data_IF_911382094411
#
_entry.id   IF_911382094411
#
_cell.length_a   1.000
_cell.length_b   1.000
_cell.length_c   1.000
_cell.angle_alpha   90.00
_cell.angle_beta   90.00
_cell.angle_gamma   90.00
#
_symmetry.space_group_name_H-M   'P 1'
#
loop_
_entity.id
_entity.type
_entity.pdbx_description
1 polymer ?
#
# COMPACT_ATOMS: atom_id res chain seq x y z
N UNK A 1 43.49 11.09 -18.73
CA UNK A 1 42.31 11.94 -17.74
C UNK A 1 40.71 12.41 -18.84
N UNK A 2 40.27 10.73 -18.18
CA UNK A 2 38.65 10.90 -19.03
C UNK A 2 37.73 11.76 -18.73
N UNK A 3 37.29 12.40 -19.37
CA UNK A 3 36.01 12.70 -19.01
C UNK A 3 34.62 12.02 -18.86
N UNK A 4 34.31 11.67 -17.70
CA UNK A 4 33.20 10.66 -17.50
C UNK A 4 32.38 12.08 -17.90
N UNK A 5 31.09 12.42 -18.82
CA UNK A 5 30.68 13.27 -18.98
C UNK A 5 29.12 12.20 -17.89
N UNK A 6 28.57 12.74 -17.20
CA UNK A 6 27.32 12.29 -16.63
C UNK A 6 26.33 12.11 -17.85
N UNK A 7 26.48 10.88 -18.48
CA UNK A 7 25.21 10.81 -19.50
C UNK A 7 23.65 10.50 -18.99
N UNK A 8 23.03 11.36 -18.97
CA UNK A 8 21.59 11.89 -18.04
C UNK A 8 20.97 11.22 -19.31
N UNK A 9 19.90 10.70 -18.50
CA UNK A 9 18.82 9.20 -19.33
C UNK A 9 18.54 9.83 -20.70
N UNK A 10 18.53 11.46 -21.16
CA UNK A 10 18.12 12.01 -22.22
C UNK A 10 19.20 11.28 -23.27
N UNK A 11 20.05 10.84 -23.23
CA UNK A 11 21.14 10.59 -24.29
C UNK A 11 20.94 8.98 -25.12
N UNK A 12 20.33 8.37 -24.42
CA UNK A 12 19.63 6.89 -24.44
C UNK A 12 18.13 6.85 -25.72
N UNK A 13 17.85 7.79 -25.97
CA UNK A 13 16.68 8.19 -27.06
C UNK A 13 15.27 7.82 -26.38
N UNK A 14 15.22 8.09 -24.97
CA UNK A 14 13.72 7.36 -24.19
C UNK A 14 12.73 8.59 -24.43
N UNK A 15 11.52 8.24 -25.08
CA UNK A 15 10.28 9.94 -25.34
C UNK A 15 10.50 10.63 -24.22
N UNK A 16 9.93 12.04 -24.26
CA UNK A 16 10.32 12.96 -23.32
C UNK A 16 9.30 12.56 -21.90
N UNK A 17 7.78 12.35 -22.42
CA UNK A 17 6.79 12.09 -21.48
C UNK A 17 8.04 10.78 -20.32
N UNK A 18 8.62 9.51 -20.84
CA UNK A 18 8.92 8.57 -19.99
C UNK A 18 10.40 9.52 -19.29
N UNK A 19 10.88 10.29 -19.79
CA UNK A 19 11.84 10.91 -18.97
C UNK A 19 11.53 12.03 -17.51
N UNK A 20 10.31 12.51 -17.80
CA UNK A 20 9.48 13.14 -17.07
C UNK A 20 8.94 12.28 -15.81
N UNK A 21 8.72 10.97 -16.12
CA UNK A 21 8.26 9.73 -15.09
C UNK A 21 9.44 9.30 -14.18
N UNK A 22 10.61 9.46 -14.94
CA UNK A 22 11.95 8.87 -14.38
C UNK A 22 12.19 9.68 -13.40
N UNK A 23 12.32 10.92 -13.60
CA UNK A 23 12.72 11.99 -12.43
C UNK A 23 11.70 12.29 -11.49
N UNK A 24 10.38 11.91 -11.85
CA UNK A 24 9.34 11.98 -10.52
C UNK A 24 9.90 10.95 -9.64
N UNK A 25 10.11 10.06 -10.61
CA UNK A 25 10.55 8.08 -9.68
C UNK A 25 12.00 8.80 -8.86
N UNK A 26 12.70 9.71 -9.14
CA UNK A 26 13.99 10.04 -8.69
C UNK A 26 15.28 9.09 -8.96
N UNK A 27 14.93 8.98 -10.83
CA UNK A 27 15.67 7.88 -11.62
C UNK A 27 15.91 8.97 -12.57
N UNK A 28 17.38 9.63 -12.25
CA UNK A 28 17.84 10.53 -13.21
C UNK A 28 19.26 10.34 -13.97
N UNK A 29 19.84 9.11 -13.53
CA UNK A 29 21.11 8.55 -14.00
C UNK A 29 21.05 7.26 -14.05
N UNK A 30 21.83 6.81 -14.94
CA UNK A 30 22.00 5.25 -15.60
C UNK A 30 22.53 4.34 -14.25
N UNK A 31 23.08 4.63 -13.42
CA UNK A 31 23.34 4.36 -12.12
C UNK A 31 22.26 4.24 -11.57
N UNK A 32 21.05 5.40 -11.08
CA UNK A 32 20.17 4.82 -10.26
C UNK A 32 19.14 4.08 -10.84
N UNK A 33 18.98 4.04 -12.87
CA UNK A 33 17.77 2.73 -13.32
C UNK A 33 18.64 1.23 -13.03
N UNK A 34 20.03 1.19 -13.09
CA UNK A 34 20.85 -0.02 -12.61
C UNK A 34 20.36 -0.71 -10.69
N UNK A 35 20.52 0.30 -10.21
CA UNK A 35 20.26 0.42 -8.84
C UNK A 35 18.73 -0.52 -8.66
N UNK A 36 17.49 0.61 -9.64
CA UNK A 36 16.14 0.26 -9.28
C UNK A 36 15.51 -0.91 -10.18
N UNK A 37 16.31 -1.60 -11.25
CA UNK A 37 16.70 -2.53 -12.26
C UNK A 37 15.10 -2.18 -13.44
N UNK A 38 15.55 -2.54 -14.43
CA UNK A 38 14.89 -1.66 -15.78
C UNK A 38 13.02 -2.12 -15.59
N UNK A 39 13.27 -3.71 -15.49
CA UNK A 39 11.76 -4.40 -15.11
C UNK A 39 10.92 -3.51 -14.30
N UNK A 40 11.38 -3.61 -12.59
CA UNK A 40 10.71 -2.46 -11.99
C UNK A 40 10.72 -1.17 -12.60
N UNK A 41 11.64 -0.58 -13.13
CA UNK A 41 11.07 0.73 -13.50
C UNK A 41 10.39 0.89 -14.62
N UNK A 42 10.30 -0.14 -15.73
CA UNK A 42 9.15 -0.56 -16.92
C UNK A 42 7.87 -1.02 -16.26
N UNK A 43 7.68 -1.26 -14.84
CA UNK A 43 6.34 -1.83 -14.35
C UNK A 43 5.75 -0.56 -13.93
N UNK A 44 6.63 0.24 -13.22
CA UNK A 44 5.77 1.75 -12.20
C UNK A 44 5.70 2.77 -13.49
N UNK A 45 6.58 2.78 -15.00
CA UNK A 45 5.85 3.79 -15.92
C UNK A 45 4.69 3.59 -16.30
N UNK A 46 4.92 2.29 -16.89
CA UNK A 46 3.46 1.32 -17.49
C UNK A 46 2.22 1.70 -16.26
N UNK A 47 2.43 1.43 -14.99
CA UNK A 47 1.13 1.94 -14.39
C UNK A 47 0.48 3.34 -14.48
N UNK A 48 1.33 4.23 -14.81
CA UNK A 48 0.97 5.64 -14.49
C UNK A 48 0.73 5.89 -16.28
N UNK A 49 1.09 4.96 -17.28
CA UNK A 49 1.18 5.53 -18.70
C UNK A 49 0.15 4.27 -19.07
N UNK A 50 -0.82 3.70 -19.28
CA UNK A 50 -1.16 2.49 -19.44
C UNK A 50 -0.78 2.11 -21.17
N UNK A 51 -1.22 3.43 -21.95
CA UNK A 51 -0.59 3.28 -23.05
C UNK A 51 1.36 2.78 -23.56
N UNK A 52 2.06 2.48 -22.63
CA UNK A 52 3.58 2.53 -22.44
C UNK A 52 4.08 0.58 -23.39
N UNK A 53 4.66 0.94 -24.30
CA UNK A 53 4.83 -0.16 -25.25
C UNK A 53 6.03 -0.98 -24.94
N UNK A 54 6.23 -2.14 -24.90
CA UNK A 54 7.22 -3.26 -24.74
C UNK A 54 8.48 -2.26 -25.30
N UNK A 55 8.54 -1.87 -26.48
CA UNK A 55 9.81 -0.76 -27.07
C UNK A 55 10.82 0.10 -25.77
N UNK A 56 9.65 0.37 -24.55
CA UNK A 56 9.77 1.17 -23.78
C UNK A 56 11.13 0.35 -22.64
N UNK A 57 10.17 -0.80 -22.48
CA UNK A 57 11.21 -1.87 -21.44
C UNK A 57 12.61 -2.43 -22.49
N UNK A 58 12.72 -2.75 -23.65
CA UNK A 58 13.92 -2.93 -24.63
C UNK A 58 14.73 -1.74 -24.26
N UNK A 59 14.51 -0.41 -24.40
CA UNK A 59 15.11 0.59 -24.40
C UNK A 59 15.94 0.66 -22.85
N UNK A 60 14.60 0.58 -21.75
CA UNK A 60 15.57 0.56 -20.30
C UNK A 60 16.17 -0.80 -19.98
N UNK A 61 15.88 -1.99 -20.25
CA UNK A 61 16.89 -3.09 -20.17
C UNK A 61 18.16 -3.00 -20.97
N UNK A 62 18.40 -2.33 -21.94
CA UNK A 62 19.44 -2.03 -23.01
C UNK A 62 20.09 -1.14 -22.41
N UNK A 63 19.91 -0.21 -21.51
CA UNK A 63 20.44 0.72 -20.62
C UNK A 63 21.02 0.26 -19.19
N UNK A 64 20.30 -1.00 -18.73
CA UNK A 64 20.75 -1.09 -17.64
C UNK A 64 22.02 -2.49 -18.00
N UNK A 65 21.93 -2.93 -19.16
CA UNK A 65 23.03 -4.18 -19.46
C UNK A 65 23.69 -3.57 -20.24
N UNK A 66 24.03 -2.38 -21.21
CA UNK A 66 24.79 -2.13 -22.22
C UNK A 66 24.60 -2.50 -23.40
N UNK A 67 23.36 -3.13 -23.64
CA UNK A 67 23.02 -3.69 -25.00
C UNK A 67 22.18 -2.64 -25.41
N UNK A 68 22.77 -2.50 -27.04
CA UNK A 68 21.62 -1.65 -27.78
C UNK A 68 20.43 -2.15 -27.92
N UNK A 69 19.06 -1.34 -28.00
CA UNK A 69 18.14 -2.59 -27.73
C UNK A 69 17.40 -2.86 -28.71
N UNK A 70 18.07 -2.60 -29.73
CA UNK A 70 17.93 -3.39 -31.04
C UNK A 70 18.80 -4.65 -31.08
N UNK A 71 19.53 -5.09 -30.75
CA UNK A 71 20.38 -6.43 -30.58
C UNK A 71 19.91 -7.14 -29.54
N UNK A 72 19.10 -6.79 -28.66
CA UNK A 72 18.46 -7.79 -27.52
C UNK A 72 17.57 -8.95 -28.52
N UNK A 73 17.98 -10.07 -28.29
CA UNK A 73 17.68 -11.32 -29.40
C UNK A 73 16.20 -11.41 -28.80
N UNK A 74 15.25 -12.29 -30.09
CA UNK A 74 14.22 -12.68 -29.77
C UNK A 74 14.10 -13.84 -28.90
N UNK A 75 14.85 -14.21 -28.27
CA UNK A 75 15.28 -15.64 -27.27
C UNK A 75 14.74 -14.44 -25.83
N UNK A 76 16.06 -13.74 -26.03
CA UNK A 76 16.39 -12.79 -24.57
C UNK A 76 15.09 -11.88 -24.26
N UNK A 77 14.13 -11.42 -25.31
CA UNK A 77 12.89 -10.30 -25.06
C UNK A 77 11.81 -11.51 -24.70
N UNK A 78 11.79 -12.79 -24.96
CA UNK A 78 10.82 -14.08 -24.60
C UNK A 78 11.33 -14.13 -22.77
N UNK A 79 12.22 -14.43 -22.94
CA UNK A 79 13.44 -14.53 -21.11
C UNK A 79 12.70 -13.46 -20.00
N UNK A 80 12.67 -11.90 -20.86
CA UNK A 80 12.91 -11.12 -20.08
C UNK A 80 11.43 -10.73 -20.10
N UNK A 81 10.60 -11.02 -20.75
CA UNK A 81 8.91 -10.87 -20.67
C UNK A 81 8.26 -12.38 -19.35
N UNK A 82 9.24 -13.29 -19.96
CA UNK A 82 8.94 -14.51 -18.79
C UNK A 82 9.63 -13.71 -17.18
N UNK A 83 10.24 -13.34 -17.17
CA UNK A 83 10.96 -12.37 -16.03
C UNK A 83 9.53 -11.75 -15.26
N UNK A 84 9.48 -10.48 -16.84
CA UNK A 84 8.80 -9.48 -16.09
C UNK A 84 7.37 -9.95 -15.42
N UNK A 85 6.61 -10.70 -16.05
CA UNK A 85 5.42 -11.53 -15.17
C UNK A 85 5.40 -11.91 -13.87
N UNK A 86 6.88 -12.25 -13.20
CA UNK A 86 7.56 -12.69 -11.87
C UNK A 86 7.08 -11.25 -11.00
N UNK A 87 6.87 -10.04 -11.31
CA UNK A 87 7.01 -8.97 -10.93
C UNK A 87 5.75 -8.90 -10.18
N UNK A 88 5.42 -8.30 -9.46
CA UNK A 88 4.26 -7.63 -8.89
C UNK A 88 3.37 -6.78 -9.33
N UNK A 89 2.58 -7.01 -9.52
CA UNK A 89 1.29 -5.79 -10.60
C UNK A 89 2.03 -4.15 -9.56
N UNK A 90 2.38 -3.41 -9.99
CA UNK A 90 2.50 -2.07 -9.82
C UNK A 90 0.89 -1.69 -9.42
N UNK A 91 0.17 -1.55 -8.40
CA UNK A 91 -0.63 -0.43 -8.28
C UNK A 91 -0.27 0.54 -7.82
N UNK A 92 -0.84 1.65 -8.74
CA UNK A 92 -0.81 3.29 -8.20
C UNK A 92 -1.54 3.49 -7.27
N UNK A 93 -0.78 3.91 -6.77
CA UNK A 93 -1.82 4.62 -5.24
C UNK A 93 -2.59 6.17 -5.87
N UNK A 94 -3.79 5.92 -5.13
CA UNK A 94 -4.42 7.75 -5.51
C UNK A 94 -3.89 8.86 -5.13
N UNK A 95 -3.78 9.80 -5.83
CA UNK A 95 -3.08 11.17 -5.40
C UNK A 95 -3.20 11.38 -4.05
N UNK A 96 -2.39 12.00 -3.48
CA UNK A 96 -2.33 12.39 -1.55
C UNK A 96 -3.69 12.95 -1.08
N UNK A 97 -4.25 14.11 -2.24
CA UNK A 97 -5.54 14.41 -1.50
C UNK A 97 -6.53 13.79 -1.43
N UNK A 98 -6.96 12.63 -2.85
CA UNK A 98 -7.58 11.48 -2.62
C UNK A 98 -7.44 10.16 -1.20
N UNK A 99 -6.79 9.99 -1.15
CA UNK A 99 -5.82 9.42 0.04
C UNK A 99 -6.41 10.19 1.56
N UNK A 100 -5.94 11.28 1.24
CA UNK A 100 -6.20 11.87 2.20
C UNK A 100 -8.15 11.97 3.05
N UNK A 101 -8.47 12.23 2.21
CA UNK A 101 -9.99 12.44 1.70
C UNK A 101 -10.31 10.96 2.59
N UNK A 102 -10.41 9.71 1.69
CA UNK A 102 -10.67 8.54 2.29
C UNK A 102 -9.95 8.25 3.68
N UNK A 103 -9.05 8.44 4.01
CA UNK A 103 -8.49 8.22 5.27
C UNK A 103 -9.37 9.06 6.64
N UNK A 104 -9.79 10.28 6.47
CA UNK A 104 -10.03 11.12 7.12
C UNK A 104 -11.50 10.49 7.44
N UNK A 105 -12.02 9.25 6.29
CA UNK A 105 -13.62 9.03 6.62
C UNK A 105 -13.14 7.76 7.77
N UNK A 106 -12.06 6.89 7.57
CA UNK A 106 -11.60 6.17 8.22
C UNK A 106 -11.47 6.40 9.70
N UNK A 107 -10.66 7.14 9.86
CA UNK A 107 -10.83 8.44 11.14
C UNK A 107 -11.67 8.86 11.94
N UNK A 108 -12.80 9.21 11.24
CA UNK A 108 -14.50 9.09 11.45
C UNK A 108 -14.97 7.92 11.93
N UNK A 109 -14.56 6.42 11.55
CA UNK A 109 -15.00 5.14 12.06
C UNK A 109 -13.68 5.23 13.53
N UNK A 110 -13.12 5.30 13.06
CA UNK A 110 -11.82 5.42 14.66
C UNK A 110 -12.15 5.93 15.66
N UNK A 111 -13.25 7.12 15.60
CA UNK A 111 -13.05 8.21 16.82
C UNK A 111 -15.02 7.43 16.80
N UNK A 112 -15.68 7.02 16.18
CA UNK A 112 -16.71 6.02 16.73
C UNK A 112 -16.20 5.11 17.62
N UNK A 113 -15.22 4.21 17.52
CA UNK A 113 -14.09 3.03 18.41
C UNK A 113 -13.92 4.00 19.67
N UNK A 114 -13.66 4.78 19.79
CA UNK A 114 -13.23 5.45 20.84
C UNK A 114 -14.76 5.52 22.06
N UNK A 115 -15.32 6.37 21.21
CA UNK A 115 -16.72 6.86 21.95
C UNK A 115 -17.33 5.50 22.26
N UNK A 116 -17.26 4.25 21.83
CA UNK A 116 -17.45 3.35 21.97
C UNK A 116 -16.82 2.65 23.07
N UNK A 117 -15.93 2.89 23.80
CA UNK A 117 -14.90 2.24 24.38
C UNK A 117 -14.09 1.59 24.34
N UNK A 118 -13.58 1.32 22.61
CA UNK A 118 -12.79 0.58 21.63
C UNK A 118 -11.64 0.74 21.17
N UNK A 119 -10.35 -0.22 20.89
CA UNK A 119 -9.56 0.28 20.91
C UNK A 119 -9.67 1.26 19.53
N UNK A 120 -8.96 2.35 19.15
CA UNK A 120 -9.81 3.40 18.23
C UNK A 120 -9.00 2.91 16.81
N UNK A 121 -9.89 2.07 15.69
CA UNK A 121 -8.74 1.80 14.64
C UNK A 121 -10.29 1.78 14.03
N UNK A 122 -10.50 2.34 12.68
CA UNK A 122 -11.21 2.55 11.44
C UNK A 122 -10.93 2.04 9.88
N UNK A 123 -11.78 2.12 9.07
CA UNK A 123 -11.35 2.18 8.18
C UNK A 123 -12.62 1.74 6.55
N UNK A 124 -12.42 1.85 5.89
CA UNK A 124 -13.44 1.56 5.02
C UNK A 124 -12.72 1.69 3.64
N UNK A 125 -13.62 0.84 2.65
CA UNK A 125 -13.72 0.40 1.39
C UNK A 125 -14.05 1.02 0.44
N UNK A 126 -13.59 1.66 -0.91
CA UNK A 126 -13.76 2.31 -1.82
C UNK A 126 -13.68 1.74 -3.18
N UNK A 127 -14.85 2.10 -3.96
CA UNK A 127 -14.88 1.52 -5.41
C UNK A 127 -15.38 2.88 -5.86
N UNK A 128 -14.45 3.20 -7.17
CA UNK A 128 -14.49 3.87 -8.04
C UNK A 128 -15.10 4.96 -7.61
N UNK A 129 -14.13 6.00 -6.47
CA UNK A 129 -14.60 6.88 -5.71
C UNK A 129 -15.87 7.15 -4.17
N UNK A 130 -16.78 5.84 -4.79
CA UNK A 130 -17.80 5.48 -3.89
C UNK A 130 -17.53 4.26 -2.61
N UNK A 131 -17.21 4.98 -1.75
CA UNK A 131 -17.32 4.24 0.11
C UNK A 131 -18.33 3.36 -0.31
N UNK A 132 -17.99 1.68 -0.17
CA UNK A 132 -19.00 0.61 -0.27
C UNK A 132 -18.84 -0.21 0.95
N UNK A 133 -18.04 0.49 2.41
CA UNK A 133 -17.83 -0.34 3.17
C UNK A 133 -17.00 0.60 4.47
N UNK A 134 -17.93 0.25 5.59
CA UNK A 134 -17.29 0.79 7.05
C UNK A 134 -16.88 0.00 7.74
N UNK A 135 -16.15 0.23 8.84
CA UNK A 135 -15.82 -0.13 9.72
C UNK A 135 -15.20 0.01 10.89
N UNK A 136 -15.61 -0.21 12.18
CA UNK A 136 -14.62 0.21 13.36
C UNK A 136 -14.55 -0.97 13.94
N UNK A 137 -13.26 -0.80 14.83
CA UNK A 137 -12.71 -2.22 16.01
C UNK A 137 -13.82 -2.51 17.10
N UNK A 138 -14.80 -3.56 17.08
CA UNK A 138 -16.02 -3.81 18.11
C UNK A 138 -15.33 -5.22 18.61
N UNK A 139 -14.51 -5.55 19.12
CA UNK A 139 -13.58 -6.55 19.45
C UNK A 139 -14.20 -6.66 20.72
N UNK A 140 -15.04 -5.86 21.99
CA UNK A 140 -14.86 -6.15 23.03
C UNK A 140 -16.42 -6.42 22.84
N UNK A 141 -17.25 -5.07 23.09
CA UNK A 141 -18.27 -4.92 22.55
C UNK A 141 -19.14 -5.85 21.53
N UNK A 142 -18.59 -6.89 20.87
CA UNK A 142 -19.07 -7.72 19.59
C UNK A 142 -18.63 -9.24 20.43
N UNK A 143 -17.66 -9.34 21.59
CA UNK A 143 -16.96 -10.37 22.41
C UNK A 143 -16.27 -11.16 20.99
N UNK A 144 -15.92 -10.48 20.26
CA UNK A 144 -15.62 -11.39 18.77
C UNK A 144 -14.30 -10.74 18.10
N UNK A 145 -12.95 -11.72 18.79
CA UNK A 145 -12.02 -11.23 18.39
C UNK A 145 -11.84 -10.99 16.87
N UNK A 146 -12.26 -11.40 15.99
CA UNK A 146 -12.52 -11.22 14.18
C UNK A 146 -12.94 -10.33 13.94
N UNK A 147 -13.79 -9.31 14.91
CA UNK A 147 -14.54 -7.76 15.05
C UNK A 147 -13.51 -6.65 14.70
N UNK A 148 -12.85 -6.78 13.65
CA UNK A 148 -11.45 -5.58 13.67
C UNK A 148 -12.33 -4.53 12.44
N UNK A 149 -11.02 -3.43 12.54
CA UNK A 149 -12.16 -2.35 11.45
C UNK A 149 -12.24 -3.38 10.14
N UNK A 150 -11.26 -3.62 9.49
CA UNK A 150 -11.09 -4.03 7.88
C UNK A 150 -11.44 -5.22 7.66
N UNK A 151 -11.80 -6.16 8.69
CA UNK A 151 -12.86 -7.46 8.25
C UNK A 151 -14.36 -7.04 8.52
N UNK A 152 -15.09 -5.71 9.12
CA UNK A 152 -16.23 -5.07 8.85
C UNK A 152 -16.58 -4.80 8.23
N UNK A 153 -15.41 -3.88 7.38
CA UNK A 153 -15.65 -3.02 6.33
C UNK A 153 -15.38 -3.74 4.98
N UNK A 154 -14.54 -4.93 4.87
CA UNK A 154 -14.58 -6.33 3.78
C UNK A 154 -15.97 -6.36 3.67
N UNK A 155 -16.43 -6.88 5.08
CA UNK A 155 -17.86 -7.78 5.11
C UNK A 155 -19.24 -6.86 4.67
N UNK A 156 -19.14 -5.15 4.96
CA UNK A 156 -19.82 -4.35 3.96
C UNK A 156 -19.97 -4.35 2.73
N UNK A 157 -18.58 -4.44 2.87
CA UNK A 157 -18.53 -3.74 0.99
C UNK A 157 -19.04 -5.14 -0.02
N UNK A 158 -18.68 -6.30 0.63
CA UNK A 158 -18.83 -7.76 0.10
C UNK A 158 -20.38 -8.02 -0.02
N UNK A 159 -20.95 -7.31 0.99
CA UNK A 159 -22.29 -7.52 1.20
C UNK A 159 -23.05 -6.58 0.24
N UNK A 160 -22.79 -4.82 0.04
CA UNK A 160 -23.02 -4.25 -0.88
C UNK A 160 -22.92 -4.42 -2.39
N UNK A 161 -21.92 -5.61 -3.05
CA UNK A 161 -21.35 -5.85 -3.92
C UNK A 161 -22.33 -7.40 -4.58
N UNK A 162 -22.60 -7.84 -3.73
CA UNK A 162 -23.20 -9.43 -3.43
C UNK A 162 -22.03 -9.93 -3.84
N UNK A 163 -20.64 -9.85 -3.65
CA UNK A 163 -19.79 -11.12 -4.09
C UNK A 163 -18.52 -10.87 -3.03
N UNK A 164 -17.84 -12.16 -2.52
CA UNK A 164 -16.89 -11.87 -1.96
C UNK A 164 -15.46 -11.67 -2.32
N UNK A 165 -15.65 -11.20 -3.95
CA UNK A 165 -14.18 -10.54 -4.38
C UNK A 165 -14.67 -9.41 -4.52
N UNK A 166 -13.40 -8.44 -3.65
CA UNK A 166 -13.17 -7.20 -4.32
C UNK A 166 -12.14 -6.34 -5.18
N UNK A 167 -12.73 -7.08 -6.38
CA UNK A 167 -11.31 -6.65 -7.09
C UNK A 167 -11.59 -4.89 -7.55
N UNK A 168 -10.47 -4.34 -7.90
CA UNK A 168 -10.62 -3.02 -7.92
C UNK A 168 -11.13 -2.19 -6.57
N UNK A 169 -11.15 -2.81 -5.66
CA UNK A 169 -11.14 -2.07 -3.79
C UNK A 169 -10.12 -1.56 -3.43
N UNK A 170 -10.20 -0.43 -2.74
CA UNK A 170 -8.99 -0.03 -1.85
C UNK A 170 -9.56 0.12 -0.47
N UNK A 171 -8.75 0.19 0.35
CA UNK A 171 -9.24 -0.60 1.53
C UNK A 171 -8.26 0.69 2.48
N UNK A 172 -8.70 1.37 2.87
CA UNK A 172 -8.25 2.88 3.96
C UNK A 172 -8.23 2.32 5.53
N UNK A 173 -7.34 2.24 6.09
CA UNK A 173 -7.61 2.02 8.12
C UNK A 173 -6.42 2.88 8.75
N UNK A 174 -6.73 2.92 9.88
CA UNK A 174 -5.85 4.37 10.37
C UNK A 174 -5.05 3.57 10.84
N UNK A 175 -4.60 1.83 11.22
CA UNK A 175 -3.50 1.44 11.55
C UNK A 175 -3.36 0.58 10.90
N UNK A 176 -1.73 -0.20 11.00
CA UNK A 176 -1.41 -1.13 9.91
C UNK A 176 -2.01 -2.73 10.21
N UNK A 177 -2.42 -3.26 9.11
CA UNK A 177 -3.13 -4.21 9.25
C UNK A 177 -2.72 -5.38 10.17
N UNK A 178 -2.94 -6.27 10.90
CA UNK A 178 -2.40 -7.39 11.75
C UNK A 178 -2.41 -8.31 10.72
N UNK A 179 -1.93 -9.61 11.13
CA UNK A 179 -1.99 -10.88 10.17
C UNK A 179 -3.35 -11.56 9.75
N UNK A 180 -3.64 -11.43 10.70
CA UNK A 180 -5.70 -11.98 10.42
C UNK A 180 -6.18 -10.88 9.21
N UNK A 181 -6.54 -9.58 9.35
CA UNK A 181 -6.46 -8.72 8.54
C UNK A 181 -5.88 -8.64 6.80
N UNK A 182 -4.57 -8.97 7.10
CA UNK A 182 -3.81 -9.08 5.89
C UNK A 182 -4.44 -10.22 5.57
N UNK A 183 -4.54 -11.37 5.86
CA UNK A 183 -4.78 -12.14 5.08
C UNK A 183 -6.54 -12.30 4.32
N UNK A 184 -7.57 -11.63 5.04
CA UNK A 184 -8.69 -11.46 4.46
C UNK A 184 -8.58 -10.48 3.14
N UNK A 185 -7.45 -9.67 3.65
CA UNK A 185 -7.23 -8.89 2.19
C UNK A 185 -6.99 -9.29 1.18
N UNK A 186 -6.24 -10.09 1.14
CA UNK A 186 -5.56 -10.82 0.65
C UNK A 186 -6.41 -11.80 0.12
N UNK A 187 -6.92 -12.43 0.28
CA UNK A 187 -8.27 -13.40 -0.12
C UNK A 187 -9.61 -12.88 -0.79
N UNK A 188 -9.97 -11.19 -0.43
CA UNK A 188 -11.00 -10.73 -0.74
C UNK A 188 -10.59 -10.36 -1.78
N UNK A 189 -9.56 -10.16 -2.29
CA UNK A 189 -8.80 -9.87 -3.59
C UNK A 189 -8.54 -7.86 -3.80
N UNK A 190 -9.18 -7.47 -2.33
CA UNK A 190 -8.37 -5.85 -2.04
C UNK A 190 -7.34 -5.51 -3.00
N UNK A 191 -7.72 -4.78 -4.32
CA UNK A 191 -5.95 -3.85 -4.78
C UNK A 191 -5.10 -3.41 -4.08
N UNK A 192 -5.70 -2.16 -3.31
CA UNK A 192 -4.79 -1.37 -2.07
C UNK A 192 -5.28 -1.50 -0.75
N UNK A 193 -4.21 -1.16 -0.14
CA UNK A 193 -4.58 -0.82 1.23
C UNK A 193 -3.62 0.05 1.70
N UNK A 194 -4.01 1.10 1.80
CA UNK A 194 -3.94 1.91 2.68
C UNK A 194 -3.93 2.90 3.73
N UNK A 195 -2.71 2.61 4.77
CA UNK A 195 -3.12 2.93 6.34
C UNK A 195 -2.26 3.84 7.14
N UNK A 196 -3.08 4.38 7.87
CA UNK A 196 -1.92 5.52 8.77
C UNK A 196 -1.11 5.07 9.28
N UNK A 197 -1.44 5.26 10.84
CA UNK A 197 0.03 4.77 11.63
C UNK A 197 0.53 3.49 11.30
N UNK A 198 1.88 3.19 11.65
CA UNK A 198 2.26 1.77 11.86
C UNK A 198 1.88 1.08 13.07
N UNK A 199 2.06 -0.71 12.89
CA UNK A 199 1.99 -0.90 14.29
C UNK A 199 3.12 -1.70 14.57
N UNK A 200 3.89 -1.23 15.59
CA UNK A 200 5.29 -1.78 15.58
C UNK A 200 5.17 -3.20 16.40
N UNK A 201 4.11 -3.68 17.24
CA UNK A 201 4.45 -4.66 18.04
C UNK A 201 3.66 -6.14 16.72
N UNK A 202 2.23 -5.67 16.37
CA UNK A 202 1.83 -6.69 15.71
C UNK A 202 1.35 -6.45 13.86
N UNK A 203 1.70 -5.23 13.26
CA UNK A 203 1.83 -5.03 11.95
C UNK A 203 2.28 -6.11 11.27
N UNK A 204 1.64 -6.39 10.46
CA UNK A 204 2.21 -7.50 9.08
C UNK A 204 3.09 -6.95 7.86
N UNK A 205 2.54 -5.51 7.49
CA UNK A 205 2.97 -4.86 6.25
C UNK A 205 4.25 -4.51 6.50
N UNK A 206 4.89 -3.43 7.15
CA UNK A 206 6.01 -2.97 7.37
C UNK A 206 6.29 -3.28 8.87
N UNK A 207 6.02 -4.27 9.98
CA UNK A 207 6.31 -4.41 10.91
C UNK A 207 6.69 -5.94 11.30
N UNK A 208 6.51 -6.42 10.00
CA UNK A 208 6.58 -8.02 10.12
C UNK A 208 7.84 -8.48 8.77
N UNK A 209 8.15 -9.34 9.25
CA UNK A 209 9.67 -9.83 8.38
C UNK A 209 8.76 -10.09 7.27
N UNK A 210 9.38 -9.55 5.72
CA UNK A 210 9.19 -9.58 4.41
C UNK A 210 9.10 -10.66 3.47
N UNK A 211 10.12 -11.87 4.39
CA UNK A 211 10.07 -13.03 3.67
C UNK A 211 8.78 -14.18 3.76
N UNK A 212 7.97 -14.00 4.41
CA UNK A 212 6.77 -13.96 4.91
C UNK A 212 6.01 -14.09 3.37
N UNK A 213 6.21 -13.11 3.07
CA UNK A 213 5.39 -11.80 1.73
C UNK A 213 5.62 -13.02 -0.19
N UNK A 214 7.14 -13.64 -0.06
CA UNK A 214 6.95 -14.60 -0.67
C UNK A 214 5.88 -15.21 -1.48
N UNK A 215 5.61 -16.08 -0.37
CA UNK A 215 4.47 -16.88 -0.39
C UNK A 215 3.06 -16.50 -0.73
N UNK A 216 2.41 -14.82 -0.32
CA UNK A 216 1.88 -14.57 -0.51
C UNK A 216 0.85 -14.51 -2.19
N UNK A 217 -0.10 -14.13 -2.43
CA UNK A 217 -0.25 -13.60 -4.03
C UNK A 217 -0.20 -12.27 -3.87
N UNK A 218 0.62 -11.70 -5.24
CA UNK A 218 0.79 -10.64 -5.24
C UNK A 218 -0.32 -9.43 -5.84
N UNK A 219 -1.03 -9.60 -5.96
CA UNK A 219 -2.52 -8.61 -6.01
C UNK A 219 -2.71 -7.66 -5.57
N UNK A 220 -2.50 -7.35 -4.27
CA UNK A 220 -2.59 -6.13 -3.25
C UNK A 220 -1.15 -5.65 -2.86
N UNK A 221 -1.26 -4.60 -3.14
CA UNK A 221 -0.07 -3.22 -2.64
C UNK A 221 -0.85 -2.32 -1.07
N UNK A 222 0.58 -2.19 -0.73
CA UNK A 222 0.18 -1.61 0.90
C UNK A 222 1.14 -0.30 0.47
N UNK A 223 0.52 0.77 0.81
CA UNK A 223 1.24 1.91 1.41
C UNK A 223 1.01 2.57 2.53
N UNK A 224 1.44 2.68 3.28
CA UNK A 224 1.41 3.69 4.95
C UNK A 224 2.13 4.65 5.10
N UNK A 225 1.46 5.83 6.13
CA UNK A 225 1.74 7.05 6.58
C UNK A 225 0.61 8.24 6.26
N UNK A 226 -0.61 7.75 5.00
CA UNK A 226 -1.54 8.81 5.20
C UNK A 226 -2.39 9.10 6.17
N UNK A 227 -1.94 10.27 6.67
CA UNK A 227 -2.17 11.03 8.12
C UNK A 227 -1.87 10.35 9.29
N UNK A 228 -0.79 9.48 8.93
CA UNK A 228 0.25 8.70 10.57
C UNK A 228 -0.03 9.62 12.11
N UNK A 229 0.18 10.93 11.88
CA UNK A 229 0.04 11.65 12.85
C UNK A 229 -1.11 11.72 13.77
N UNK A 230 -2.00 11.61 13.22
CA UNK A 230 -3.02 12.33 13.48
C UNK A 230 -3.98 10.49 14.21
N UNK A 231 -3.97 9.44 13.10
CA UNK A 231 -3.90 8.43 13.34
C UNK A 231 -3.44 7.68 14.87
N UNK A 232 -2.01 8.03 14.84
CA UNK A 232 -1.82 7.46 16.04
C UNK A 232 -1.74 8.31 17.14
N UNK A 233 -2.47 9.63 17.09
CA UNK A 233 -2.91 10.81 18.58
C UNK A 233 -3.60 10.10 18.69
N UNK A 234 -5.44 9.12 18.05
CA UNK A 234 -6.00 8.67 18.67
C UNK A 234 -5.72 7.78 19.25
N UNK A 235 -4.83 6.57 18.73
CA UNK A 235 -4.41 5.51 19.59
C UNK A 235 -4.19 5.93 21.44
N UNK A 236 -2.97 6.74 21.18
CA UNK A 236 -2.43 7.18 21.86
C UNK A 236 -3.24 7.96 23.37
N UNK A 237 -4.04 8.86 22.91
CA UNK A 237 -5.53 9.06 23.72
C UNK A 237 -6.11 8.40 24.51
N UNK A 238 -6.64 7.39 23.32
CA UNK A 238 -7.19 6.39 24.29
C UNK A 238 -6.71 5.55 25.19
N UNK A 239 -5.34 4.97 25.04
CA UNK A 239 -4.25 4.10 26.16
C UNK A 239 -4.33 5.67 27.52
N UNK A 240 -3.99 6.65 27.32
CA UNK A 240 -3.65 7.94 27.93
C UNK A 240 -4.74 7.77 28.85
N UNK A 241 -6.30 7.57 28.53
CA UNK A 241 -7.46 7.69 29.06
C UNK A 241 -7.70 6.30 30.08
N UNK A 242 -7.49 5.25 29.31
CA UNK A 242 -7.76 4.41 30.16
C UNK A 242 -6.60 3.84 30.82
N UNK A 243 -5.25 4.61 31.04
CA UNK A 243 -4.26 4.53 32.44
C UNK A 243 -4.31 5.12 33.57
N UNK A 244 -5.07 6.61 33.21
CA UNK A 244 -5.60 7.81 33.77
C UNK A 244 -7.11 7.15 34.45
N UNK A 245 -7.97 6.52 34.21
CA UNK A 245 -9.03 5.26 34.76
C UNK A 245 -8.42 4.47 35.74
N UNK A 246 -7.90 4.13 34.89
CA UNK A 246 -7.70 2.84 36.34
C UNK A 246 -6.46 3.00 37.43
N UNK A 247 -5.31 4.30 37.11
CA UNK A 247 -5.03 4.78 38.30
C UNK A 247 -6.08 5.46 39.39
N UNK A 248 -7.35 6.26 38.84
CA UNK A 248 -8.16 6.83 39.78
C UNK A 248 -8.80 5.78 40.67
N UNK A 249 -8.86 3.98 40.07
CA UNK A 249 -9.92 3.72 40.55
C UNK A 249 -9.11 3.13 41.99
N UNK A 250 -7.49 2.41 41.58
CA UNK A 250 -6.53 2.06 42.57
C UNK A 250 -6.37 3.17 43.72
N UNK A 251 -6.24 4.50 43.39
CA UNK A 251 -6.27 5.06 44.33
C UNK A 251 -7.77 5.61 45.23
N UNK A 252 -8.46 5.00 44.94
CA UNK A 252 -9.93 5.49 44.86
C UNK A 252 -10.31 3.81 45.94
N UNK A 253 -9.45 3.23 46.35
CA UNK A 253 -9.46 1.61 47.01
C UNK A 253 -10.62 0.72 46.77
N UNK A 254 -10.67 1.18 45.53
CA UNK A 254 -12.09 -0.01 44.47
C UNK A 254 -11.05 -0.59 43.57
N UNK A 255 -10.29 -2.47 44.06
CA UNK A 255 -9.66 -2.47 43.28
C UNK A 255 -10.70 -3.70 42.65
N UNK A 256 -11.22 -3.55 41.17
CA UNK A 256 -11.39 -4.52 40.39
C UNK A 256 -10.51 -5.79 39.67
#
# INVERSE_FOLDING_TARGET
MSFLMSDGLESYGLPYRVLGELKQLGIESKEDLIKEGSLSVFLKIKSVHLGLTQSILWKLYGIEHNIPYWNISKQLKTEILQELKKFPIVKEFPCQEEMNRYMQLAVLQAQKAFWDDEVPVGAVVVLKGRVIGVGYNQSFKGRNIINHAELLAIKAASEELNNYRLDNCDLYVTLEPCMMCTGAIIQSRISRVIYGAKEAKTGMVESFNPAHYRYMNHHCAFKGGVLASECKRLLTDFFETKRKKKSKYEHQGILL
#
